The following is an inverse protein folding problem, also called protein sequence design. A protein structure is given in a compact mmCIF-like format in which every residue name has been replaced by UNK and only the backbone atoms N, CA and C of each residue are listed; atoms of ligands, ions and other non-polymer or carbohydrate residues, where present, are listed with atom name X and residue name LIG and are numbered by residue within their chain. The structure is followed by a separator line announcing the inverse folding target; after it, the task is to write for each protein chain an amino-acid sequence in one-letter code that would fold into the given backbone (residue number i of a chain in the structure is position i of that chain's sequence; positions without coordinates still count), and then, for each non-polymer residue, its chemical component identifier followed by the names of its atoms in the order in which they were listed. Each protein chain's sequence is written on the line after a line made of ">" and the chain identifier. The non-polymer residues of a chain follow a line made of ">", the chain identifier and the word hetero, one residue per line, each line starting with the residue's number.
data_IF_451142991779
#
_entry.id   IF_451142991779
#
_cell.length_a   1.000
_cell.length_b   1.000
_cell.length_c   1.000
_cell.angle_alpha   90.00
_cell.angle_beta   90.00
_cell.angle_gamma   90.00
#
_symmetry.space_group_name_H-M   'P 1'
#
loop_
_entity.id
_entity.type
_entity.pdbx_description
1 polymer ?
#
# COMPACT_ATOMS: atom_id res chain seq x y z
N UNK A 1 -8.52 -22.12 -2.81
CA UNK A 1 -7.81 -20.72 -3.70
C UNK A 1 -6.83 -20.90 -2.60
N UNK A 2 -5.76 -20.04 -3.07
CA UNK A 2 -4.24 -19.68 -2.71
C UNK A 2 -5.00 -18.70 -1.57
N UNK A 3 -5.53 -17.82 -1.79
CA UNK A 3 -5.57 -16.88 -1.42
C UNK A 3 -6.26 -16.80 0.35
N UNK A 4 -6.85 -17.82 0.21
CA UNK A 4 -7.51 -17.97 1.36
C UNK A 4 -6.07 -18.64 2.35
N UNK A 5 -4.91 -18.29 2.16
CA UNK A 5 -3.96 -18.72 3.28
C UNK A 5 -3.81 -17.76 3.92
N UNK A 6 -2.88 -17.93 5.33
CA UNK A 6 -2.62 -16.85 6.20
C UNK A 6 -2.52 -15.69 5.86
N UNK A 7 -1.68 -15.76 4.80
CA UNK A 7 -0.42 -15.13 4.01
C UNK A 7 -1.79 -14.15 2.96
N UNK A 8 -2.84 -13.94 2.77
CA UNK A 8 -4.03 -13.34 2.09
C UNK A 8 -4.43 -12.57 2.85
N UNK A 9 -5.00 -13.44 3.76
CA UNK A 9 -5.53 -12.41 4.71
C UNK A 9 -4.24 -11.62 5.41
N UNK A 10 -3.15 -11.82 5.66
CA UNK A 10 -2.36 -11.11 6.47
C UNK A 10 -2.51 -9.99 5.27
N UNK A 11 -2.26 -9.77 4.08
CA UNK A 11 -2.21 -8.78 3.20
C UNK A 11 -3.37 -7.67 2.85
N UNK A 12 -4.50 -8.46 3.54
CA UNK A 12 -5.74 -7.44 3.27
C UNK A 12 -6.09 -6.54 4.32
N UNK A 13 -5.28 -7.53 5.84
CA UNK A 13 -5.39 -6.67 7.13
C UNK A 13 -4.67 -5.97 7.18
N UNK A 14 -3.08 -6.08 6.36
CA UNK A 14 -2.51 -4.74 6.26
C UNK A 14 -3.12 -3.33 5.48
N UNK A 15 -3.69 -3.98 4.27
CA UNK A 15 -4.27 -3.02 3.68
C UNK A 15 -5.23 -2.73 4.19
N UNK A 16 -5.99 -3.27 4.99
CA UNK A 16 -6.99 -1.52 5.64
C UNK A 16 -6.59 -1.19 6.48
N UNK A 17 -5.58 -1.41 7.52
CA UNK A 17 -4.96 -0.74 8.18
C UNK A 17 -4.41 0.60 7.20
N UNK A 18 -3.49 0.34 6.10
CA UNK A 18 -2.96 1.13 5.77
C UNK A 18 -4.01 2.42 5.03
N UNK A 19 -4.93 1.86 4.62
CA UNK A 19 -5.75 2.42 4.16
C UNK A 19 -6.33 3.83 5.30
N UNK A 20 -6.27 3.04 6.52
CA UNK A 20 -6.71 3.96 8.11
C UNK A 20 -6.04 5.15 8.32
N UNK A 21 -4.44 4.59 8.46
CA UNK A 21 -3.57 4.92 8.85
C UNK A 21 -3.45 6.37 7.79
N UNK A 22 -3.58 5.85 6.69
CA UNK A 22 -3.37 7.29 5.38
C UNK A 22 -4.95 8.47 5.67
N UNK A 23 -5.62 7.70 5.86
CA UNK A 23 -6.69 8.71 5.79
C UNK A 23 -6.59 9.65 7.37
N UNK A 24 -5.97 8.89 8.19
CA UNK A 24 -6.01 10.21 9.15
C UNK A 24 -5.20 10.91 9.30
N UNK A 25 -3.91 10.94 7.71
CA UNK A 25 -3.09 11.54 7.86
C UNK A 25 -3.69 13.73 7.22
N UNK A 26 -2.94 13.93 7.58
CA UNK A 26 -3.80 15.44 6.98
C UNK A 26 -2.48 16.26 6.43
N UNK A 27 -2.62 15.79 5.32
CA UNK A 27 -1.27 15.96 4.25
C UNK A 27 -2.23 16.55 3.30
N UNK A 28 -2.38 18.00 2.45
CA UNK A 28 -3.53 18.04 1.25
C UNK A 28 -3.09 17.47 0.66
N UNK A 29 -2.25 17.00 0.11
CA UNK A 29 -1.77 16.64 -1.12
C UNK A 29 -2.69 15.03 -1.36
N UNK A 30 -2.63 13.72 -0.32
CA UNK A 30 -3.44 12.90 -0.28
C UNK A 30 -4.72 13.09 -0.12
N UNK A 31 -5.08 14.04 0.18
CA UNK A 31 -6.77 14.29 0.02
C UNK A 31 -7.29 15.23 -1.24
N UNK A 32 -6.04 15.12 -2.18
CA UNK A 32 -6.54 16.28 -3.18
C UNK A 32 -7.34 15.32 -4.40
N UNK A 33 -7.02 14.26 -4.02
CA UNK A 33 -7.55 12.64 -5.29
C UNK A 33 -8.02 12.15 -4.77
N UNK A 34 -8.59 10.80 -5.66
CA UNK A 34 -8.65 9.73 -5.30
C UNK A 34 -7.38 9.13 -5.06
N UNK A 35 -7.52 8.54 -4.28
CA UNK A 35 -6.14 7.93 -3.90
C UNK A 35 -6.58 6.29 -3.41
N UNK A 36 -5.87 5.48 -3.56
CA UNK A 36 -6.45 3.93 -3.69
C UNK A 36 -5.40 3.14 -3.52
N UNK A 37 -5.33 2.36 -2.48
CA UNK A 37 -4.32 1.49 -2.00
C UNK A 37 -4.62 0.07 -2.89
N UNK A 38 -4.65 -0.02 -3.77
CA UNK A 38 -5.04 -1.54 -4.96
C UNK A 38 -4.95 -3.06 -3.95
N UNK A 39 -3.24 -2.64 -3.37
CA UNK A 39 -3.62 -4.57 -2.97
C UNK A 39 -2.33 -4.37 -2.34
N UNK A 40 -1.95 -5.21 -1.46
CA UNK A 40 -0.57 -5.16 -0.38
C UNK A 40 0.20 -6.33 -0.72
N UNK A 41 1.04 -7.26 -0.80
CA UNK A 41 1.81 -8.16 -1.00
C UNK A 41 2.93 -7.87 -0.12
N UNK A 42 2.88 -8.70 0.94
CA UNK A 42 3.64 -9.00 1.90
C UNK A 42 5.11 -10.30 1.78
N UNK A 43 5.89 -10.01 2.02
CA UNK A 43 6.66 -10.85 1.83
C UNK A 43 6.61 -12.01 2.95
N UNK A 44 6.99 -13.36 2.46
CA UNK A 44 6.69 -14.69 3.37
C UNK A 44 7.03 -14.25 4.99
N UNK A 45 8.12 -13.42 5.07
CA UNK A 45 8.82 -13.20 6.03
C UNK A 45 8.26 -12.30 7.00
N UNK A 46 7.55 -11.42 6.57
CA UNK A 46 7.09 -10.08 6.93
C UNK A 46 8.14 -9.07 6.74
N UNK A 47 9.38 -8.86 6.20
CA UNK A 47 10.50 -8.30 6.51
C UNK A 47 9.89 -6.87 5.48
N UNK A 48 9.22 -6.99 4.62
CA UNK A 48 9.13 -5.83 3.83
C UNK A 48 7.17 -6.18 2.82
N UNK A 49 6.82 -5.01 2.77
CA UNK A 49 5.55 -5.01 2.11
C UNK A 49 5.57 -4.83 0.76
N UNK A 50 4.85 -4.48 -0.64
CA UNK A 50 4.56 -3.97 -1.62
C UNK A 50 3.46 -3.20 -1.15
N UNK A 51 2.81 -2.02 -1.42
CA UNK A 51 1.94 -1.45 -1.25
C UNK A 51 1.68 -0.50 -2.89
N UNK A 52 0.67 -1.16 -3.28
CA UNK A 52 0.24 -0.53 -4.83
C UNK A 52 -0.41 0.49 -4.35
N UNK A 53 -0.41 1.69 -5.01
CA UNK A 53 -1.34 2.66 -5.12
C UNK A 53 -1.56 3.44 -6.40
N UNK A 54 -2.91 4.03 -6.65
CA UNK A 54 -3.71 4.11 -7.76
C UNK A 54 -4.15 5.73 -7.22
N UNK A 55 -3.58 6.82 -8.44
CA UNK A 55 -3.99 8.09 -7.96
C UNK A 55 -5.32 8.48 -8.91
N UNK A 56 -6.03 8.69 -8.87
CA UNK A 56 -6.56 9.85 -10.35
C UNK A 56 -6.31 11.09 -9.69
N UNK A 57 -5.57 12.02 -10.55
CA UNK A 57 -5.17 13.43 -10.55
C UNK A 57 -6.18 14.56 -10.01
N UNK A 58 -6.23 15.13 -9.52
CA UNK A 58 -6.78 16.22 -9.34
C UNK A 58 -6.44 17.85 -8.80
N UNK A 59 -6.73 18.75 -8.97
CA UNK A 59 -6.23 20.13 -8.49
C UNK A 59 -4.51 19.63 -8.83
N UNK A 60 -4.24 19.72 -10.12
CA UNK A 60 -2.89 19.66 -10.13
C UNK A 60 -1.74 18.86 -9.63
N UNK A 61 -2.38 17.49 -8.59
CA UNK A 61 -1.44 17.21 -7.49
C UNK A 61 -1.35 15.54 -8.74
N UNK A 62 -0.33 15.12 -8.85
CA UNK A 62 0.51 13.96 -9.51
C UNK A 62 0.21 12.88 -8.96
N UNK A 63 0.16 11.92 -9.37
CA UNK A 63 0.71 10.35 -8.75
C UNK A 63 2.01 10.04 -8.13
N UNK A 64 2.80 10.53 -8.91
CA UNK A 64 4.17 10.89 -8.46
C UNK A 64 4.78 11.69 -6.92
N UNK A 65 4.00 12.68 -7.44
CA UNK A 65 3.54 13.65 -5.86
C UNK A 65 3.17 12.49 -4.28
N UNK A 66 2.39 11.95 -4.84
CA UNK A 66 1.53 11.28 -3.80
C UNK A 66 2.36 10.01 -3.03
N UNK A 67 2.89 9.50 -4.06
CA UNK A 67 3.98 8.55 -4.18
C UNK A 67 5.03 8.61 -3.32
N UNK A 68 5.51 9.88 -3.47
CA UNK A 68 6.66 10.76 -2.96
C UNK A 68 6.12 11.08 -1.49
N UNK A 69 4.79 11.75 -1.04
CA UNK A 69 4.78 11.72 0.32
C UNK A 69 4.44 10.15 1.21
N UNK A 70 3.60 9.69 0.37
CA UNK A 70 4.14 8.44 1.53
C UNK A 70 4.99 7.65 1.40
N UNK A 71 6.08 7.75 0.16
CA UNK A 71 7.52 7.52 1.10
C UNK A 71 8.10 8.03 2.22
N UNK A 72 7.88 9.15 1.58
CA UNK A 72 8.27 9.90 2.97
C UNK A 72 7.85 10.09 4.67
N UNK A 73 6.22 9.47 4.08
CA UNK A 73 5.54 9.33 5.63
C UNK A 73 5.83 7.38 5.77
N UNK A 74 6.50 6.77 4.77
CA UNK A 74 6.53 5.51 5.11
C UNK A 74 6.75 4.68 6.87
N UNK A 75 7.77 5.61 7.57
CA UNK A 75 8.19 5.26 8.60
C UNK A 75 6.84 5.10 9.88
N UNK A 76 6.46 6.55 9.28
CA UNK A 76 4.87 6.86 10.09
C UNK A 76 4.30 5.81 10.10
N UNK A 77 3.91 5.44 8.81
CA UNK A 77 3.13 4.26 8.28
C UNK A 77 3.27 2.86 9.51
N UNK A 78 4.50 2.69 9.12
CA UNK A 78 5.10 1.65 9.36
C UNK A 78 4.98 1.72 11.23
N UNK A 79 4.82 2.11 11.57
CA UNK A 79 4.97 2.43 13.08
C UNK A 79 3.97 2.15 13.40
N UNK A 80 2.16 2.81 13.14
CA UNK A 80 1.99 2.84 13.40
C UNK A 80 0.45 1.51 12.95
N UNK A 81 1.35 0.83 11.68
CA UNK A 81 0.78 -0.56 11.30
C UNK A 81 0.97 -1.14 12.63
N UNK A 82 2.41 -1.71 12.68
CA UNK A 82 3.30 -2.09 13.95
C UNK A 82 2.32 -2.29 15.60
N UNK A 83 1.83 -1.14 15.58
CA UNK A 83 1.14 -0.73 17.37
C UNK A 83 -0.56 -1.21 17.19
N UNK A 84 -1.50 -0.73 15.42
CA UNK A 84 -2.66 -1.14 15.18
C UNK A 84 -2.68 -2.76 15.22
N UNK A 85 -1.72 -3.37 14.54
CA UNK A 85 -1.99 -4.93 14.48
C UNK A 85 -1.37 -5.86 15.41
N UNK A 86 -0.44 -5.13 16.73
CA UNK A 86 0.02 -5.72 17.39
C UNK A 86 1.14 -7.01 17.00
N UNK A 87 1.71 -6.22 15.98
CA UNK A 87 2.79 -6.91 15.25
C UNK A 87 4.48 -6.31 15.92
N UNK A 88 4.90 -7.61 16.18
CA UNK A 88 6.42 -7.23 17.00
C UNK A 88 7.46 -6.59 16.27
N UNK A 89 7.61 -7.03 14.90
CA UNK A 89 8.22 -6.55 13.33
C UNK A 89 7.47 -5.72 12.72
N UNK A 90 6.96 -5.01 12.37
CA UNK A 90 6.32 -4.23 11.55
C UNK A 90 7.11 -4.50 9.93
N UNK A 91 6.64 -4.50 8.67
CA UNK A 91 7.35 -4.97 7.46
C UNK A 91 7.70 -3.28 7.09
N UNK A 92 8.81 -3.22 6.51
CA UNK A 92 9.53 -2.25 5.73
C UNK A 92 8.17 -2.07 4.61
N UNK A 93 8.05 -0.67 4.26
CA UNK A 93 6.74 -0.23 3.64
C UNK A 93 7.34 -0.11 1.92
N UNK A 94 6.85 0.10 1.03
CA UNK A 94 7.42 -0.01 -0.71
C UNK A 94 6.28 0.78 -1.12
N UNK A 95 6.42 1.87 -1.18
CA UNK A 95 5.07 2.60 -2.00
C UNK A 95 4.94 2.62 -3.20
N UNK A 96 4.32 1.67 -4.26
CA UNK A 96 4.55 1.80 -5.75
C UNK A 96 3.30 2.05 -6.59
N UNK A 97 3.71 3.33 -7.41
CA UNK A 97 2.62 3.45 -8.16
C UNK A 97 2.10 2.22 -9.15
N UNK A 98 0.74 2.07 -9.03
CA UNK A 98 0.43 1.33 -10.18
C UNK A 98 -0.88 1.66 -10.92
N UNK A 99 -0.11 2.05 -12.05
CA UNK A 99 -1.04 2.72 -13.36
C UNK A 99 -1.98 1.16 -14.09
N UNK A 100 -1.91 0.15 -13.85
CA UNK A 100 -2.74 -1.10 -13.83
C UNK A 100 -1.41 -2.03 -15.03
N UNK A 101 0.22 -1.37 -14.96
CA UNK A 101 0.89 -1.99 -16.12
C UNK A 101 1.15 -3.50 -15.48
N UNK A 102 1.82 -2.89 -13.78
CA UNK A 102 2.38 -3.99 -13.00
C UNK A 102 1.46 -4.83 -13.15
N UNK A 103 0.30 -4.60 -12.93
CA UNK A 103 -0.51 -5.64 -12.87
C UNK A 103 -0.88 -6.51 -13.72
N UNK A 104 -0.84 -6.20 -14.90
CA UNK A 104 -1.29 -6.76 -16.06
C UNK A 104 -0.06 -7.64 -16.36
N UNK A 105 0.91 -6.91 -16.12
CA UNK A 105 2.25 -7.74 -16.24
C UNK A 105 2.40 -9.39 -15.92
N UNK A 106 1.87 -9.12 -14.09
CA UNK A 106 2.22 -10.60 -13.05
C UNK A 106 0.83 -11.12 -13.72
N UNK A 107 -0.48 -10.52 -14.17
CA UNK A 107 -1.14 -11.26 -14.48
C UNK A 107 -0.67 -12.14 -15.96
N UNK A 108 -0.21 -11.32 -16.58
CA UNK A 108 0.05 -12.38 -18.10
C UNK A 108 1.24 -13.46 -17.63
N UNK A 109 2.05 -13.14 -16.85
CA UNK A 109 2.91 -14.02 -15.97
C UNK A 109 2.19 -15.19 -15.49
N UNK A 110 1.23 -15.04 -15.03
CA UNK A 110 0.08 -16.27 -14.27
C UNK A 110 -0.46 -16.99 -14.89
N UNK A 111 -0.54 -16.50 -15.98
CA UNK A 111 -1.42 -17.07 -17.32
C UNK A 111 -0.95 -18.13 -18.08
N UNK A 112 0.55 -17.95 -18.03
CA UNK A 112 1.70 -18.88 -19.40
C UNK A 112 1.85 -20.35 -18.62
#
# INVERSE_FOLDING_TARGET
>A
MPQNSKRGRMNEDIRRQIIAIIGEMKDPRLSAGLLTVMRVEAAPDLSSARVYVSMLPAQGVTAAEVVGVLRRAAGHIRSELGRRMHIRRSPELLFIEDDGSAYAAHINELIR
#
